data_IF_369190308722
#
_entry.id   IF_369190308722
#
_cell.length_a   1.000
_cell.length_b   1.000
_cell.length_c   1.000
_cell.angle_alpha   90.00
_cell.angle_beta   90.00
_cell.angle_gamma   90.00
#
_symmetry.space_group_name_H-M   'P 1'
#
loop_
_entity.id
_entity.type
_entity.pdbx_description
1 polymer ?
#
# COMPACT_ATOMS: atom_id res chain seq x y z
N UNK A 1 -11.99 -12.13 27.62
CA UNK A 1 -12.49 -11.28 26.93
C UNK A 1 -12.62 -9.94 26.89
N UNK A 2 -12.51 -9.52 27.96
CA UNK A 2 -11.97 -7.96 28.16
C UNK A 2 -10.41 -7.24 27.93
N UNK A 3 -9.56 -8.59 27.75
CA UNK A 3 -8.18 -8.03 27.59
C UNK A 3 -8.28 -7.64 26.03
N UNK A 4 -8.25 -8.67 25.48
CA UNK A 4 -8.46 -8.55 23.47
C UNK A 4 -8.94 -7.13 23.38
N UNK A 5 -9.73 -6.61 24.36
CA UNK A 5 -10.15 -5.88 23.95
C UNK A 5 -9.72 -4.20 24.48
N UNK A 6 -8.78 -4.31 25.15
CA UNK A 6 -7.71 -3.57 25.72
C UNK A 6 -6.43 -3.33 24.71
N UNK A 7 -6.14 -4.62 24.36
CA UNK A 7 -4.97 -4.68 22.91
C UNK A 7 -5.46 -4.10 22.01
N UNK A 8 -6.35 -4.18 21.58
CA UNK A 8 -7.05 -3.67 19.97
C UNK A 8 -7.11 -2.22 20.73
N UNK A 9 -7.44 -1.54 21.98
CA UNK A 9 -7.80 0.04 22.55
C UNK A 9 -5.89 0.07 22.25
N UNK A 10 -4.70 0.17 22.82
CA UNK A 10 -3.78 -0.03 22.67
C UNK A 10 -2.76 0.13 21.94
N UNK A 11 -3.62 -0.67 20.68
CA UNK A 11 -2.46 -0.74 19.17
C UNK A 11 -3.20 0.65 18.48
N UNK A 12 -4.42 0.72 18.98
CA UNK A 12 -5.24 2.18 18.44
C UNK A 12 -4.09 3.68 18.66
N UNK A 13 -2.85 3.04 19.44
CA UNK A 13 -2.10 4.55 19.57
C UNK A 13 -0.97 4.66 19.40
N UNK A 14 -0.65 3.65 18.32
CA UNK A 14 0.54 4.04 17.82
C UNK A 14 0.82 4.27 16.18
N UNK A 15 -0.40 5.16 15.72
CA UNK A 15 -0.73 5.50 14.02
C UNK A 15 -0.63 6.79 14.65
N UNK A 16 0.26 7.45 14.17
CA UNK A 16 0.67 8.79 13.79
C UNK A 16 -0.25 8.94 12.88
N UNK A 17 -1.64 10.48 13.11
CA UNK A 17 -2.42 10.77 12.09
C UNK A 17 -2.17 11.92 11.56
N UNK A 18 -2.44 12.60 10.44
CA UNK A 18 -1.87 13.75 10.13
C UNK A 18 -2.31 15.13 10.50
N UNK A 19 -3.52 14.94 12.17
CA UNK A 19 -3.77 15.86 12.86
C UNK A 19 -2.81 16.27 14.09
N UNK A 20 -2.02 14.83 13.88
CA UNK A 20 -1.01 14.76 15.20
C UNK A 20 0.21 15.57 15.06
N UNK A 21 0.33 15.81 13.63
CA UNK A 21 1.86 16.28 13.10
C UNK A 21 2.15 17.04 13.87
N UNK A 22 3.30 17.42 14.33
CA UNK A 22 4.54 18.05 14.88
C UNK A 22 4.52 19.14 14.12
N UNK A 23 4.76 20.28 14.16
CA UNK A 23 5.52 21.32 13.67
C UNK A 23 6.79 21.91 13.68
N UNK A 24 7.70 21.30 14.24
CA UNK A 24 9.04 21.09 14.96
C UNK A 24 9.71 19.76 13.68
N UNK A 25 9.23 19.49 12.74
CA UNK A 25 9.80 18.02 12.42
C UNK A 25 9.39 18.05 10.63
N UNK A 26 10.31 17.87 10.01
CA UNK A 26 10.03 17.55 8.40
C UNK A 26 9.48 16.46 8.45
N UNK A 27 8.43 16.43 7.69
CA UNK A 27 7.06 15.15 8.10
C UNK A 27 7.54 14.61 6.06
N UNK A 28 7.68 12.91 6.31
CA UNK A 28 7.65 12.50 5.05
C UNK A 28 6.51 11.40 4.94
N UNK A 29 5.89 11.90 3.73
CA UNK A 29 4.83 10.65 3.77
C UNK A 29 4.73 9.94 2.45
N UNK A 30 4.67 8.52 2.97
CA UNK A 30 4.70 7.53 1.47
C UNK A 30 3.51 6.90 1.65
N UNK A 31 3.10 6.95 0.23
CA UNK A 31 2.01 6.59 -0.39
C UNK A 31 1.60 5.44 -1.31
N UNK A 32 0.92 4.27 -0.84
CA UNK A 32 0.83 3.32 -1.75
C UNK A 32 -1.13 3.85 -2.09
N UNK A 33 -1.50 2.57 -3.27
CA UNK A 33 -2.83 2.60 -3.18
C UNK A 33 -3.86 2.49 -2.06
N UNK A 34 -3.77 1.06 -1.19
CA UNK A 34 -4.56 1.23 0.12
C UNK A 34 -3.91 1.38 1.32
N UNK A 35 -2.07 1.79 1.81
CA UNK A 35 -1.83 1.76 2.80
C UNK A 35 -2.14 0.49 3.76
N UNK A 36 -1.75 -0.35 2.49
CA UNK A 36 -1.97 -1.86 3.36
C UNK A 36 -0.42 -2.35 2.82
N UNK A 37 -0.13 -2.55 1.89
CA UNK A 37 1.12 -3.40 1.69
C UNK A 37 2.54 -2.66 1.61
N UNK A 38 2.98 -1.96 0.80
CA UNK A 38 3.91 -1.29 0.33
C UNK A 38 4.48 0.15 1.63
N UNK A 39 3.34 0.82 1.69
CA UNK A 39 3.66 2.16 2.39
C UNK A 39 3.32 1.82 4.02
N UNK A 40 3.03 1.22 4.64
CA UNK A 40 3.54 0.83 6.05
C UNK A 40 4.50 0.17 6.05
N UNK A 41 5.04 -0.51 5.12
CA UNK A 41 6.71 -1.25 4.94
C UNK A 41 8.07 0.05 4.83
N UNK A 42 7.46 1.21 4.12
CA UNK A 42 8.25 2.06 3.62
C UNK A 42 8.52 3.10 4.87
N UNK A 43 7.27 3.08 5.86
CA UNK A 43 7.19 4.06 7.23
C UNK A 43 7.97 3.28 8.24
N UNK A 44 7.90 1.97 7.96
CA UNK A 44 9.10 1.45 9.28
C UNK A 44 10.58 1.44 8.77
N UNK A 45 10.56 0.97 7.52
CA UNK A 45 11.98 1.33 7.48
C UNK A 45 12.48 2.80 7.91
N UNK A 46 11.72 3.94 6.72
CA UNK A 46 12.27 5.28 7.29
C UNK A 46 12.20 5.16 8.73
N UNK A 47 11.35 4.92 9.28
CA UNK A 47 11.53 5.08 10.98
C UNK A 47 12.38 4.57 11.58
N UNK A 48 12.89 3.39 11.34
CA UNK A 48 14.54 2.64 11.60
C UNK A 48 15.67 3.67 11.64
N UNK A 49 15.73 4.05 10.18
CA UNK A 49 16.61 4.63 9.29
C UNK A 49 16.56 6.09 9.93
N UNK A 50 16.18 6.30 10.74
CA UNK A 50 15.76 8.05 10.89
C UNK A 50 16.28 7.74 12.25
N UNK A 51 16.25 6.75 13.28
CA UNK A 51 16.68 6.15 14.46
C UNK A 51 18.21 6.16 14.52
N UNK A 52 18.58 5.41 13.24
CA UNK A 52 19.94 5.14 13.50
C UNK A 52 20.76 6.16 12.99
N UNK A 53 19.96 6.96 12.46
CA UNK A 53 20.48 8.69 12.54
C UNK A 53 20.54 9.40 13.47
N UNK A 54 19.75 9.19 14.45
CA UNK A 54 19.64 10.21 15.51
C UNK A 54 18.74 11.26 14.94
N UNK A 55 17.72 10.71 13.96
CA UNK A 55 17.26 12.51 13.38
C UNK A 55 15.74 12.36 14.05
N UNK A 56 15.39 11.42 14.87
CA UNK A 56 13.98 11.51 15.64
C UNK A 56 13.23 13.17 16.04
N UNK A 57 14.56 13.86 16.50
CA UNK A 57 13.77 14.98 16.79
C UNK A 57 13.48 16.11 15.46
N UNK A 58 14.01 15.85 14.34
CA UNK A 58 14.22 16.93 12.87
C UNK A 58 12.96 15.74 12.02
N UNK A 59 12.93 14.71 11.55
CA UNK A 59 12.10 13.73 10.67
C UNK A 59 11.42 13.08 11.35
N UNK A 60 9.88 12.82 10.56
CA UNK A 60 9.21 12.14 10.80
C UNK A 60 8.72 11.71 9.75
N UNK A 61 8.55 10.12 9.48
CA UNK A 61 7.93 9.29 8.38
C UNK A 61 6.91 9.08 8.78
N UNK A 62 5.54 9.18 7.67
CA UNK A 62 4.26 8.93 7.69
C UNK A 62 4.00 7.75 7.08
N UNK A 63 3.02 6.95 6.48
CA UNK A 63 2.61 6.34 5.59
C UNK A 63 0.96 7.00 5.05
N UNK A 64 0.50 6.70 3.54
CA UNK A 64 -1.05 6.65 3.27
C UNK A 64 -1.02 6.06 2.51
N UNK A 65 -2.48 6.04 1.64
CA UNK A 65 -3.13 5.54 0.76
C UNK A 65 -3.86 6.36 -0.11
N UNK A 66 -3.57 6.35 -1.45
CA UNK A 66 -4.15 7.23 -2.09
C UNK A 66 -5.54 6.88 -2.96
N UNK A 67 -5.97 5.73 -3.00
CA UNK A 67 -7.22 5.65 -2.78
C UNK A 67 -8.29 4.23 -1.50
N UNK A 68 -7.45 4.46 -0.36
CA UNK A 68 -7.96 4.25 0.95
C UNK A 68 -9.23 3.63 0.76
N UNK A 69 -10.34 4.84 0.76
CA UNK A 69 -11.34 4.97 0.97
C UNK A 69 -12.47 4.28 -0.32
N UNK A 70 -11.66 4.31 -1.07
CA UNK A 70 -11.79 3.43 -2.68
C UNK A 70 -11.72 1.96 -2.18
N UNK A 71 -10.93 1.77 -1.60
CA UNK A 71 -10.53 0.61 -1.40
C UNK A 71 -11.14 -0.10 -0.05
N UNK A 72 -11.54 0.74 0.93
CA UNK A 72 -12.62 0.16 1.80
C UNK A 72 -14.52 0.51 1.25
N UNK A 73 -14.86 0.43 -0.01
CA UNK A 73 -15.85 0.70 -0.41
C UNK A 73 -16.59 -0.64 -0.72
N UNK A 74 -17.86 -0.72 -0.63
CA UNK A 74 -18.46 -2.05 -1.10
C UNK A 74 -18.49 -2.69 -2.43
N UNK A 75 -17.93 -1.95 -3.47
CA UNK A 75 -17.47 -2.29 -4.64
C UNK A 75 -16.09 -2.06 -4.69
N UNK A 76 -14.87 -2.83 -4.86
CA UNK A 76 -13.99 -2.29 -5.53
C UNK A 76 -14.01 -1.55 -6.77
N UNK A 77 -12.97 -0.57 -7.66
CA UNK A 77 -13.36 -0.20 -8.86
C UNK A 77 -12.70 -1.55 -9.79
N UNK A 78 -12.85 -1.51 -11.24
CA UNK A 78 -13.04 -2.48 -11.77
C UNK A 78 -11.08 -2.95 -12.17
N UNK A 79 -10.67 -1.95 -12.46
CA UNK A 79 -9.34 -2.31 -12.19
C UNK A 79 -8.75 -3.05 -11.44
N UNK A 80 -8.98 -2.66 -10.30
CA UNK A 80 -9.11 -3.60 -9.22
C UNK A 80 -9.19 -5.03 -9.27
N UNK A 81 -10.66 -5.07 -9.75
CA UNK A 81 -10.83 -6.99 -9.83
C UNK A 81 -10.58 -7.38 -10.82
N UNK A 82 -9.78 -6.67 -11.82
CA UNK A 82 -8.87 -7.28 -12.97
C UNK A 82 -7.28 -7.68 -12.54
N UNK A 83 -7.32 -6.68 -12.13
CA UNK A 83 -5.61 -6.95 -10.98
C UNK A 83 -5.37 -7.91 -10.27
N UNK A 84 -6.58 -8.03 -9.89
CA UNK A 84 -6.98 -9.65 -8.69
C UNK A 84 -6.66 -10.86 -9.56
N UNK A 85 -7.81 -10.94 -10.61
CA UNK A 85 -8.11 -11.94 -11.38
C UNK A 85 -6.76 -12.12 -12.47
N UNK A 86 -6.03 -11.42 -13.01
CA UNK A 86 -4.90 -11.26 -13.83
C UNK A 86 -3.65 -12.04 -12.60
N UNK A 87 -3.72 -11.64 -11.44
CA UNK A 87 -2.64 -12.02 -10.44
C UNK A 87 -3.10 -13.45 -9.85
N UNK A 88 -4.13 -13.47 -9.70
CA UNK A 88 -4.72 -15.62 -9.64
C UNK A 88 -4.38 -16.21 -10.79
N UNK A 89 -4.35 -15.67 -11.75
CA UNK A 89 -4.08 -16.79 -12.96
C UNK A 89 -2.47 -16.72 -13.10
N UNK A 90 -1.64 -15.38 -13.10
CA UNK A 90 -0.44 -15.74 -12.94
C UNK A 90 0.26 -16.72 -12.03
N UNK A 91 -0.58 -16.93 -10.22
CA UNK A 91 -0.16 -17.81 -9.25
C UNK A 91 -0.76 -18.90 -9.56
N UNK A 92 -2.00 -19.10 -11.02
CA UNK A 92 -1.94 -20.90 -10.73
C UNK A 92 -0.81 -20.91 -11.92
N UNK A 93 -0.20 -20.24 -12.52
CA UNK A 93 1.23 -21.07 -13.59
C UNK A 93 2.13 -20.93 -13.01
N UNK A 94 2.11 -20.28 -12.15
CA UNK A 94 3.54 -20.35 -11.41
C UNK A 94 3.78 -20.86 -9.92
N UNK A 95 2.68 -21.28 -8.89
CA UNK A 95 2.59 -22.27 -8.07
C UNK A 95 1.54 -23.47 -7.97
N UNK A 96 1.39 -23.78 -9.53
CA UNK A 96 0.67 -24.61 -9.45
C UNK A 96 -1.14 -24.73 -8.45
N UNK A 97 -1.23 -24.32 -7.84
CA UNK A 97 -2.46 -23.22 -6.75
C UNK A 97 -3.53 -23.74 -6.57
N UNK A 98 -4.39 -23.49 -8.53
CA UNK A 98 -5.97 -23.50 -8.61
C UNK A 98 -6.03 -24.73 -9.00
N UNK A 99 -7.17 -25.11 -9.32
CA UNK A 99 -7.81 -26.60 -10.15
C UNK A 99 -7.96 -25.87 -11.33
N UNK A 100 -7.70 -26.46 -12.17
CA UNK A 100 -7.86 -26.33 -13.89
C UNK A 100 -9.20 -25.33 -14.35
N UNK A 101 -10.31 -25.76 -13.86
CA UNK A 101 -11.48 -25.18 -13.97
C UNK A 101 -11.63 -24.01 -13.42
N UNK A 102 -10.83 -23.33 -12.53
CA UNK A 102 -11.05 -22.19 -11.69
C UNK A 102 -10.41 -21.12 -12.47
N UNK A 103 -8.75 -21.66 -12.85
CA UNK A 103 -8.34 -20.80 -14.04
C UNK A 103 -8.99 -20.30 -15.38
N UNK A 104 -9.80 -21.74 -15.97
CA UNK A 104 -10.72 -21.43 -17.25
C UNK A 104 -11.76 -20.36 -17.00
N UNK A 105 -11.91 -20.55 -15.95
CA UNK A 105 -13.18 -18.99 -15.62
C UNK A 105 -12.72 -17.96 -15.51
N UNK A 106 -11.24 -17.61 -14.71
CA UNK A 106 -10.66 -16.71 -14.92
C UNK A 106 -10.26 -16.08 -16.20
N UNK A 107 -9.88 -16.96 -16.96
CA UNK A 107 -9.49 -16.63 -18.36
C UNK A 107 -10.34 -16.44 -19.38
N UNK A 108 -11.68 -16.98 -19.19
CA UNK A 108 -13.24 -16.74 -19.85
C UNK A 108 -13.00 -14.83 -18.98
N UNK A 109 -12.82 -14.52 -17.83
CA UNK A 109 -13.64 -13.72 -17.48
C UNK A 109 -12.44 -12.23 -17.88
N UNK A 110 -11.46 -12.70 -18.37
CA UNK A 110 -10.41 -11.40 -18.78
C UNK A 110 -10.35 -11.71 -20.20
N UNK A 111 -10.89 -12.58 -20.87
CA UNK A 111 -10.77 -12.68 -22.49
C UNK A 111 -12.06 -11.95 -23.14
N UNK A 112 -13.20 -10.92 -22.12
CA UNK A 112 -13.88 -10.47 -22.43
C UNK A 112 -13.91 -9.17 -21.98
N UNK A 113 -12.64 -8.28 -21.51
CA UNK A 113 -12.62 -7.08 -20.58
C UNK A 113 -13.25 -5.90 -21.15
N UNK A 114 -13.13 -5.60 -22.58
CA UNK A 114 -14.21 -4.76 -22.96
C UNK A 114 -15.69 -5.09 -23.13
N UNK A 115 -16.18 -6.09 -23.64
CA UNK A 115 -17.44 -6.33 -23.75
C UNK A 115 -17.95 -5.80 -21.84
N UNK A 116 -16.97 -6.69 -21.07
CA UNK A 116 -17.24 -6.97 -19.95
C UNK A 116 -18.01 -5.27 -19.31
N UNK A 117 -16.59 -4.80 -19.36
CA UNK A 117 -16.71 -2.92 -18.86
C UNK A 117 -18.29 -2.51 -19.00
N UNK A 118 -19.01 -2.99 -20.23
CA UNK A 118 -20.13 -2.40 -20.90
C UNK A 118 -20.94 -3.12 -20.04
N UNK A 119 -21.69 -4.10 -19.64
CA UNK A 119 -22.24 -5.29 -19.14
C UNK A 119 -21.89 -4.70 -17.44
N UNK A 120 -20.97 -4.55 -16.80
CA UNK A 120 -20.65 -3.94 -15.73
C UNK A 120 -21.95 -2.89 -15.10
N UNK A 121 -21.95 -2.02 -16.21
CA UNK A 121 -23.46 -1.11 -15.90
C UNK A 121 -24.35 -1.86 -15.55
N UNK A 122 -25.04 -2.87 -15.85
CA UNK A 122 -26.16 -3.79 -15.87
C UNK A 122 -25.88 -4.77 -14.71
N UNK A 123 -25.15 -4.63 -14.00
CA UNK A 123 -24.57 -5.93 -13.25
C UNK A 123 -25.30 -7.25 -13.41
N UNK A 124 -24.90 -7.49 -14.22
CA UNK A 124 -25.53 -9.14 -14.73
C UNK A 124 -24.82 -10.04 -14.26
N UNK A 125 -25.14 -11.33 -14.86
CA UNK A 125 -24.47 -12.47 -14.01
C UNK A 125 -22.71 -12.78 -14.17
N UNK A 126 -22.17 -12.54 -15.09
CA UNK A 126 -20.53 -12.29 -14.95
C UNK A 126 -20.37 -11.61 -13.92
N UNK A 127 -20.80 -9.75 -13.74
CA UNK A 127 -20.26 -9.54 -12.81
C UNK A 127 -20.86 -10.11 -11.68
N UNK A 128 -21.47 -10.34 -10.90
CA UNK A 128 -21.73 -11.07 -9.82
C UNK A 128 -20.34 -12.51 -9.59
N UNK A 129 -20.46 -13.35 -10.74
CA UNK A 129 -19.24 -14.04 -10.63
C UNK A 129 -17.77 -13.18 -10.42
N UNK A 130 -17.71 -12.68 -11.57
CA UNK A 130 -16.22 -12.05 -11.19
C UNK A 130 -16.11 -11.27 -9.62
N UNK A 131 -16.53 -10.47 -9.15
CA UNK A 131 -16.95 -10.32 -7.56
C UNK A 131 -16.70 -11.15 -6.68
N UNK A 132 -17.78 -12.53 -7.07
CA UNK A 132 -17.25 -13.36 -6.29
C UNK A 132 -15.58 -14.24 -5.51
N UNK A 133 -15.45 -14.18 -7.23
CA UNK A 133 -14.18 -14.59 -7.24
C UNK A 133 -13.28 -13.87 -6.26
N UNK A 134 -12.94 -12.39 -7.16
CA UNK A 134 -12.38 -11.26 -6.94
C UNK A 134 -12.24 -11.41 -5.24
N UNK A 135 -13.55 -11.03 -4.69
CA UNK A 135 -13.56 -11.31 -2.82
C UNK A 135 -12.79 -12.19 -2.33
N UNK A 136 -12.99 -13.73 -2.84
CA UNK A 136 -12.40 -15.07 -2.04
C UNK A 136 -10.93 -14.84 -2.71
N UNK A 137 -10.65 -14.20 -3.49
CA UNK A 137 -9.02 -13.97 -4.10
C UNK A 137 -8.39 -12.90 -3.09
N UNK A 138 -8.80 -12.16 -3.01
CA UNK A 138 -8.31 -10.37 -2.11
C UNK A 138 -8.55 -10.83 -0.77
N UNK A 139 -8.80 -11.63 -0.32
CA UNK A 139 -8.84 -12.19 1.27
C UNK A 139 -7.38 -13.14 1.11
N UNK A 140 -7.42 -13.81 0.57
CA UNK A 140 -6.23 -14.82 0.69
C UNK A 140 -5.39 -13.83 0.40
N UNK A 141 -4.61 -12.80 -0.33
CA UNK A 141 -3.90 -12.15 -0.75
C UNK A 141 -3.77 -10.66 0.04
N UNK A 142 -4.87 -10.46 1.12
CA UNK A 142 -4.38 -9.46 2.16
C UNK A 142 -4.01 -10.70 3.35
N UNK A 143 -4.32 -11.50 3.42
CA UNK A 143 -3.81 -12.46 4.55
C UNK A 143 -2.10 -12.52 4.05
N UNK A 144 -1.91 -13.26 2.86
CA UNK A 144 -0.35 -13.56 2.95
C UNK A 144 0.17 -12.10 2.58
N UNK A 145 -0.25 -10.66 2.08
CA UNK A 145 0.63 -9.61 2.48
C UNK A 145 1.10 -9.05 3.37
N UNK A 146 -0.07 -9.44 4.63
CA UNK A 146 0.19 -9.34 6.04
C UNK A 146 1.75 -9.92 6.42
N UNK A 147 1.53 -11.65 6.42
CA UNK A 147 2.27 -12.60 6.70
C UNK A 147 3.52 -11.92 6.06
N UNK A 148 3.73 -11.91 4.62
CA UNK A 148 4.99 -11.45 3.95
C UNK A 148 5.52 -10.45 4.67
N UNK A 149 4.66 -9.36 4.82
CA UNK A 149 5.56 -7.66 5.58
C UNK A 149 6.21 -7.74 6.96
N UNK A 150 5.39 -8.78 7.80
CA UNK A 150 5.89 -9.57 8.94
C UNK A 150 6.98 -9.81 9.08
N UNK A 151 7.61 -11.00 8.04
CA UNK A 151 8.52 -11.73 7.54
C UNK A 151 9.47 -10.95 6.78
N UNK A 152 9.46 -10.20 6.11
CA UNK A 152 10.25 -9.44 5.17
C UNK A 152 10.82 -7.91 6.17
N UNK A 153 10.01 -7.78 7.18
CA UNK A 153 10.85 -6.67 8.28
C UNK A 153 11.95 -7.72 9.32
N UNK A 154 11.44 -8.62 9.59
CA UNK A 154 12.50 -9.55 9.99
C UNK A 154 13.62 -9.98 9.52
N UNK A 155 13.59 -10.34 8.33
CA UNK A 155 14.35 -10.77 7.24
C UNK A 155 15.44 -9.28 6.76
N UNK A 156 14.64 -8.15 6.63
CA UNK A 156 15.60 -6.64 6.47
C UNK A 156 16.28 -6.25 7.79
N UNK A 157 16.26 -6.78 8.82
CA UNK A 157 16.34 -6.32 10.25
C UNK A 157 16.11 -4.49 10.33
N UNK A 158 14.81 -4.57 10.41
CA UNK A 158 14.02 -3.34 10.70
C UNK A 158 12.77 -3.75 11.66
N UNK A 159 13.71 -2.52 12.73
CA UNK A 159 12.98 -2.98 14.35
C UNK A 159 12.31 -2.58 14.77
N UNK A 160 11.49 -1.50 13.97
CA UNK A 160 10.87 -0.64 13.79
C UNK A 160 9.29 -1.77 13.80
N UNK A 161 7.92 -1.40 14.55
CA UNK A 161 6.70 -2.62 14.16
C UNK A 161 6.41 -1.59 12.88
N UNK A 162 5.49 -2.39 11.94
CA UNK A 162 4.61 -2.39 11.21
C UNK A 162 4.07 -1.87 11.70
N UNK A 163 2.64 -1.09 11.29
CA UNK A 163 1.18 -0.39 11.35
C UNK A 163 0.49 -1.42 10.60
N UNK A 164 -0.80 -1.55 11.29
CA UNK A 164 -1.47 -2.48 10.74
C UNK A 164 -3.01 -2.10 9.97
N UNK A 165 -2.72 -0.40 10.32
CA UNK A 165 -4.22 0.72 10.04
C UNK A 165 -3.57 1.26 8.69
N UNK A 166 -4.68 1.56 7.76
CA UNK A 166 -4.61 2.72 6.66
C UNK A 166 -5.59 3.59 6.70
N UNK A 167 -4.28 5.18 6.72
CA UNK A 167 -5.02 6.60 6.18
C UNK A 167 -4.50 6.55 4.44
N UNK A 168 -6.15 7.38 4.39
CA UNK A 168 -6.45 7.93 3.71
C UNK A 168 -4.84 9.22 3.41
N UNK A 169 -4.43 8.98 1.98
CA UNK A 169 -4.01 10.62 1.83
C UNK A 169 -4.34 11.68 1.91
N UNK A 170 -4.54 12.58 2.73
CA UNK A 170 -4.70 14.06 2.73
C UNK A 170 -3.86 15.34 2.63
N UNK A 171 -4.06 16.49 2.08
CA UNK A 171 -3.38 17.58 1.79
C UNK A 171 -3.34 17.87 3.22
N UNK A 172 -1.85 18.33 3.47
CA UNK A 172 -1.70 19.06 4.72
C UNK A 172 -0.29 19.57 4.55
N UNK A 173 0.01 21.10 4.88
CA UNK A 173 1.22 21.89 5.15
C UNK A 173 2.72 21.01 5.41
N UNK A 174 2.15 20.35 6.71
CA UNK A 174 3.43 20.05 7.44
C UNK A 174 4.07 18.80 6.75
N UNK A 175 3.39 18.48 5.53
CA UNK A 175 4.15 17.79 4.71
C UNK A 175 4.83 18.12 3.65
N UNK A 176 6.35 18.04 4.06
CA UNK A 176 6.92 18.34 2.88
C UNK A 176 7.90 18.00 2.11
N UNK A 177 7.61 16.68 2.09
CA UNK A 177 8.48 15.49 1.21
C UNK A 177 6.93 14.61 1.05
N UNK A 178 6.58 13.87 -0.48
CA UNK A 178 5.68 13.13 -0.31
C UNK A 178 6.10 12.32 -1.55
N UNK A 179 6.23 10.75 -0.91
CA UNK A 179 6.91 9.93 -1.81
C UNK A 179 5.91 8.69 -2.33
N UNK A 180 5.23 9.15 -3.45
CA UNK A 180 4.36 7.69 -4.05
C UNK A 180 5.53 6.56 -4.44
N UNK A 181 4.63 5.72 -3.98
CA UNK A 181 5.72 3.95 -4.37
C UNK A 181 5.42 4.05 -5.54
N UNK A 182 4.35 4.28 -6.47
CA UNK A 182 4.52 3.86 -7.78
C UNK A 182 4.31 5.72 -8.51
N UNK A 183 3.88 5.84 -10.17
CA UNK A 183 3.69 7.20 -10.72
C UNK A 183 2.46 7.44 -10.27
N UNK A 184 1.77 6.62 -10.35
CA UNK A 184 0.12 6.20 -10.15
C UNK A 184 -0.18 7.20 -8.37
N UNK A 185 0.73 6.99 -7.95
CA UNK A 185 0.23 7.54 -6.39
C UNK A 185 1.07 9.00 -6.29
N UNK A 186 2.03 9.51 -6.92
CA UNK A 186 2.23 10.82 -7.04
C UNK A 186 0.96 11.28 -8.00
N UNK A 187 0.68 11.07 -8.98
CA UNK A 187 -0.41 11.99 -10.47
C UNK A 187 -1.40 11.76 -8.98
N UNK A 188 -2.15 10.95 -8.15
CA UNK A 188 -3.02 10.90 -7.39
C UNK A 188 -3.15 11.61 -6.45
N UNK A 189 -1.63 12.36 -5.77
CA UNK A 189 -1.21 13.05 -5.07
C UNK A 189 -1.33 14.45 -5.18
N UNK A 190 -0.98 14.53 -6.75
CA UNK A 190 -0.75 16.15 -6.81
C UNK A 190 -2.42 16.56 -7.36
N UNK A 191 -3.00 15.40 -7.75
CA UNK A 191 -4.62 15.91 -7.75
C UNK A 191 -5.48 16.58 -6.07
N UNK A 192 -4.62 16.06 -4.86
CA UNK A 192 -5.08 15.87 -4.02
C UNK A 192 -5.02 17.53 -3.54
N UNK A 193 -3.71 17.72 -3.35
CA UNK A 193 -3.12 19.15 -3.29
C UNK A 193 -3.40 19.69 -4.16
N UNK A 194 -4.08 20.12 -5.62
CA UNK A 194 -4.69 21.13 -6.31
C UNK A 194 -5.51 21.82 -6.06
N UNK A 195 -5.13 23.34 -5.56
CA UNK A 195 -6.12 24.01 -5.16
C UNK A 195 -5.60 24.78 -3.74
N UNK A 196 -4.60 24.18 -2.94
CA UNK A 196 -3.89 24.41 -1.87
C UNK A 196 -2.48 25.38 -1.86
N UNK A 197 -2.70 26.21 -1.07
CA UNK A 197 -1.37 27.00 -1.23
C UNK A 197 -0.15 26.34 -0.97
N UNK A 198 -0.16 25.27 -0.40
CA UNK A 198 1.15 24.40 0.19
C UNK A 198 1.17 23.16 -0.73
N UNK A 199 2.41 23.12 -1.18
CA UNK A 199 2.86 21.66 -1.95
C UNK A 199 3.96 21.14 -1.39
N UNK A 200 4.40 19.62 -1.31
CA UNK A 200 5.28 19.13 -0.90
C UNK A 200 6.24 18.75 -2.16
N UNK A 201 7.35 18.82 -1.80
CA UNK A 201 7.97 17.83 -2.97
C UNK A 201 7.68 16.62 -3.77
N UNK A 202 6.92 16.48 -4.26
CA UNK A 202 6.75 15.67 -4.99
C UNK A 202 7.35 14.23 -5.84
N UNK A 203 7.46 13.35 -5.49
CA UNK A 203 8.75 12.46 -6.17
C UNK A 203 8.20 10.42 -5.85
N UNK A 204 8.42 9.80 -7.01
CA UNK A 204 7.96 8.68 -7.07
C UNK A 204 9.31 7.25 -7.00
N UNK A 205 9.07 6.55 -5.64
CA UNK A 205 9.85 5.45 -5.73
C UNK A 205 10.23 4.28 -6.59
N UNK A 206 9.38 4.39 -7.62
CA UNK A 206 9.37 3.39 -8.65
C UNK A 206 9.06 1.70 -8.39
N UNK A 207 8.40 1.92 -7.28
CA UNK A 207 8.51 0.33 -6.16
C UNK A 207 7.55 -0.47 -6.72
N UNK A 208 7.85 -1.68 -7.52
CA UNK A 208 6.57 -2.37 -8.50
C UNK A 208 5.19 -2.81 -7.25
N UNK A 209 4.42 -3.46 -7.38
CA UNK A 209 2.90 -3.65 -6.93
C UNK A 209 3.13 -5.06 -6.91
N UNK A 210 3.28 -5.74 -5.63
CA UNK A 210 3.82 -7.29 -5.25
C UNK A 210 2.40 -7.73 -4.82
N UNK A 211 1.34 -7.05 -4.54
CA UNK A 211 0.21 -7.75 -4.58
C UNK A 211 -0.17 -8.85 -5.02
N UNK A 212 -1.06 -9.47 -4.20
CA UNK A 212 -1.15 -11.28 -5.06
C UNK A 212 -0.15 -11.97 -5.23
N UNK A 213 1.27 -11.74 -5.32
CA UNK A 213 2.35 -12.63 -5.90
C UNK A 213 2.88 -13.05 -4.84
N UNK A 214 4.20 -13.97 -4.94
CA UNK A 214 4.78 -14.90 -4.04
C UNK A 214 5.69 -14.03 -3.65
N UNK A 215 6.16 -14.47 -2.01
CA UNK A 215 7.21 -14.31 -1.30
C UNK A 215 8.33 -14.07 -1.82
N UNK A 216 8.63 -14.33 -2.43
CA UNK A 216 10.52 -14.50 -3.18
C UNK A 216 9.96 -12.92 -4.32
N UNK A 217 8.93 -13.19 -4.88
CA UNK A 217 8.56 -11.49 -5.33
C UNK A 217 8.86 -10.02 -4.67
N UNK A 218 8.15 -11.03 -3.50
CA UNK A 218 7.56 -9.56 -1.77
C UNK A 218 9.42 -9.33 -1.52
N UNK A 219 9.89 -10.18 -1.23
CA UNK A 219 11.02 -9.74 -0.89
C UNK A 219 11.84 -8.76 -1.77
N UNK A 220 12.30 -9.15 -2.73
CA UNK A 220 12.48 -8.08 -3.93
C UNK A 220 12.43 -7.18 -3.61
N UNK A 221 11.15 -6.98 -3.98
CA UNK A 221 10.33 -5.33 -3.96
C UNK A 221 10.56 -4.75 -2.50
N UNK A 222 10.98 -5.35 -1.37
CA UNK A 222 11.19 -4.69 -0.09
C UNK A 222 12.81 -4.35 0.19
N UNK A 223 13.86 -5.22 -0.51
CA UNK A 223 15.10 -4.89 -0.35
C UNK A 223 15.09 -3.28 -1.33
N UNK A 224 14.53 -3.84 -2.79
CA UNK A 224 14.30 -2.46 -3.72
C UNK A 224 14.20 -1.45 -2.71
N UNK A 225 12.85 -1.23 -2.19
CA UNK A 225 12.13 -0.09 -0.92
C UNK A 225 13.09 -0.03 -0.38
N UNK A 226 13.70 -0.61 0.70
CA UNK A 226 14.59 -0.58 1.37
C UNK A 226 15.86 0.03 1.45
N UNK A 227 16.26 -0.09 0.15
CA UNK A 227 17.72 0.79 -0.93
C UNK A 227 17.09 2.33 -1.11
N UNK A 228 15.89 2.72 -2.01
CA UNK A 228 15.66 3.87 -2.12
C UNK A 228 15.05 4.76 -0.71
N UNK A 229 14.29 3.86 0.06
CA UNK A 229 13.67 4.72 1.50
C UNK A 229 14.85 4.89 2.35
N UNK A 230 16.20 4.34 2.15
CA UNK A 230 17.33 5.41 3.16
C UNK A 230 18.07 6.16 2.61
N UNK A 231 18.02 5.94 0.93
CA UNK A 231 18.57 7.01 0.48
C UNK A 231 17.75 8.32 0.52
N UNK A 232 16.27 7.96 0.48
CA UNK A 232 15.41 9.07 0.57
C UNK A 232 15.41 9.92 2.08
N UNK A 233 15.91 9.20 3.19
CA UNK A 233 16.20 9.78 4.57
C UNK A 233 17.31 10.55 4.72
N UNK A 234 18.62 9.82 3.67
CA UNK A 234 19.76 10.87 3.45
C UNK A 234 19.73 11.87 2.55
N UNK A 235 18.76 11.90 1.96
CA UNK A 235 18.67 12.98 0.87
C UNK A 235 17.90 14.43 1.67
N UNK A 236 16.62 13.72 2.34
CA UNK A 236 16.08 14.92 3.50
C UNK A 236 16.45 15.32 4.52
N UNK A 237 17.59 14.40 5.24
CA UNK A 237 18.35 15.56 5.79
C UNK A 237 19.65 16.02 5.33
N UNK A 238 19.75 15.96 4.60
CA UNK A 238 20.98 16.92 3.75
C UNK A 238 20.44 18.17 3.42
N UNK A 239 19.29 18.20 2.94
CA UNK A 239 18.42 19.34 2.47
C UNK A 239 17.89 20.27 4.11
N UNK A 240 17.78 19.71 5.09
CA UNK A 240 17.28 19.97 6.35
C UNK A 240 17.93 20.21 7.25
N UNK A 241 19.25 19.89 7.22
CA UNK A 241 20.44 20.17 7.76
C UNK A 241 20.74 22.11 7.66
#
# INVERSE_FOLDING_TARGET
MLENNMQEKREKKEQIRYRDLSENQVVIDYACTGNSGRSPLAEAIATDEIQRLNLEDKILAISSGTNRKVMDGKIPPIELQYMVLERSLARNTELQSYNEKEAAEVQELLSDKENTTIQYQEKGSIYKKVRKYESRARKIFTKEEHEFRERAVKELGVKTKIKHGGQQTEPNEKIMFFYGLAKSNEDKAKEFYKGHDFRPEFNNLGIENTFGLSYERYIEMARDLKTKVEETIKYVAQKTA
#
